data_IF_369584680478
#
_entry.id   IF_369584680478
#
_cell.length_a   1.000
_cell.length_b   1.000
_cell.length_c   1.000
_cell.angle_alpha   90.00
_cell.angle_beta   90.00
_cell.angle_gamma   90.00
#
_symmetry.space_group_name_H-M   'P 1'
#
loop_
_entity.id
_entity.type
_entity.pdbx_description
1 polymer ?
#
# COMPACT_ATOMS: atom_id res chain seq x y z
N UNK A 1 0.71 8.05 -32.50
CA UNK A 1 0.66 9.41 -31.39
C UNK A 1 2.37 9.48 -31.96
N UNK A 2 3.18 10.84 -31.40
CA UNK A 2 4.27 10.76 -31.31
C UNK A 2 5.13 10.59 -29.94
N UNK A 3 6.12 9.98 -29.84
CA UNK A 3 6.41 9.00 -28.93
C UNK A 3 7.16 10.14 -28.04
N UNK A 4 7.32 11.75 -28.38
CA UNK A 4 7.37 12.73 -27.13
C UNK A 4 5.84 13.26 -26.13
N UNK A 5 5.38 13.43 -27.17
CA UNK A 5 3.70 13.67 -26.66
C UNK A 5 3.76 12.45 -25.42
N UNK A 6 3.70 11.26 -25.68
CA UNK A 6 3.43 10.08 -24.72
C UNK A 6 4.64 10.56 -23.30
N UNK A 7 5.74 10.78 -24.02
CA UNK A 7 6.29 10.73 -22.56
C UNK A 7 5.86 12.17 -21.53
N UNK A 8 5.35 13.31 -22.59
CA UNK A 8 5.20 14.36 -21.59
C UNK A 8 4.20 14.28 -21.00
N UNK A 9 3.09 13.36 -21.50
CA UNK A 9 1.64 13.10 -20.48
C UNK A 9 2.13 11.99 -19.18
N UNK A 10 3.02 11.10 -19.54
CA UNK A 10 3.41 10.62 -18.60
C UNK A 10 4.37 10.98 -17.29
N UNK A 11 5.10 12.40 -17.60
CA UNK A 11 5.94 13.30 -16.75
C UNK A 11 4.97 13.90 -16.14
N UNK A 12 4.20 14.27 -16.68
CA UNK A 12 2.78 15.58 -16.14
C UNK A 12 1.90 14.98 -14.81
N UNK A 13 1.67 12.88 -15.41
CA UNK A 13 1.02 12.16 -14.31
C UNK A 13 1.66 12.24 -13.31
N UNK A 14 2.72 11.50 -13.65
CA UNK A 14 3.65 11.20 -12.21
C UNK A 14 4.42 12.10 -11.55
N UNK A 15 4.49 13.38 -11.98
CA UNK A 15 4.26 14.61 -11.44
C UNK A 15 3.41 14.45 -10.49
N UNK A 16 2.32 14.46 -10.94
CA UNK A 16 0.99 15.01 -10.09
C UNK A 16 0.97 13.79 -9.23
N UNK A 17 1.32 12.54 -9.26
CA UNK A 17 1.40 11.49 -8.23
C UNK A 17 2.12 11.23 -7.31
N UNK A 18 2.99 12.03 -7.72
CA UNK A 18 4.59 12.11 -6.58
C UNK A 18 4.06 13.38 -5.76
N UNK A 19 3.64 14.66 -6.58
CA UNK A 19 2.94 15.55 -5.38
C UNK A 19 1.73 15.05 -4.83
N UNK A 20 0.29 14.36 -5.24
CA UNK A 20 -0.74 14.46 -4.07
C UNK A 20 -0.79 12.99 -3.86
N UNK A 21 0.15 11.93 -4.29
CA UNK A 21 0.64 10.72 -3.40
C UNK A 21 1.83 10.54 -2.62
N UNK A 22 2.72 10.23 -3.29
CA UNK A 22 3.79 9.84 -2.64
C UNK A 22 4.23 10.80 -1.37
N UNK A 23 4.18 12.48 -1.67
CA UNK A 23 4.54 13.44 -0.66
C UNK A 23 3.74 13.68 0.58
N UNK A 24 2.34 13.03 0.51
CA UNK A 24 2.07 12.86 1.82
C UNK A 24 1.85 11.89 2.73
N UNK A 25 2.66 10.47 2.01
CA UNK A 25 2.73 9.32 2.44
C UNK A 25 4.02 9.68 3.20
N UNK A 26 5.42 10.43 2.55
CA UNK A 26 6.40 10.82 2.56
C UNK A 26 6.03 11.61 4.28
N UNK A 27 5.74 12.25 3.99
CA UNK A 27 5.48 13.78 5.23
C UNK A 27 4.68 12.54 6.58
N UNK A 28 3.77 11.26 6.66
CA UNK A 28 3.36 10.96 7.75
C UNK A 28 4.51 9.90 7.82
N UNK A 29 5.13 9.32 7.00
CA UNK A 29 6.45 8.61 7.47
C UNK A 29 7.79 9.41 8.41
N UNK A 30 7.87 10.43 7.49
CA UNK A 30 8.47 11.14 8.69
C UNK A 30 8.30 11.66 9.73
N UNK A 31 6.64 11.83 10.60
CA UNK A 31 6.09 12.03 11.67
C UNK A 31 6.54 10.62 12.59
N UNK A 32 6.71 9.72 11.73
CA UNK A 32 6.89 8.26 12.31
C UNK A 32 8.23 7.77 12.81
N UNK A 33 9.71 9.02 11.74
CA UNK A 33 11.02 8.38 12.31
C UNK A 33 11.64 9.63 12.30
N UNK A 34 10.97 10.70 12.91
CA UNK A 34 11.48 11.98 13.53
C UNK A 34 10.70 12.58 14.76
N UNK A 35 11.86 12.61 15.62
CA UNK A 35 11.44 12.60 16.64
C UNK A 35 10.58 14.35 16.83
N UNK A 36 10.22 15.00 17.77
CA UNK A 36 10.04 16.23 18.05
C UNK A 36 11.66 17.33 18.21
N UNK A 37 12.43 16.66 18.44
CA UNK A 37 13.91 17.83 18.12
C UNK A 37 14.46 17.56 17.00
N UNK A 38 13.72 17.01 16.06
CA UNK A 38 14.07 16.97 14.37
C UNK A 38 14.82 15.66 14.23
N UNK A 39 15.49 14.76 15.19
CA UNK A 39 16.40 13.79 15.22
C UNK A 39 15.47 12.60 14.65
N UNK A 40 16.50 11.71 13.63
CA UNK A 40 16.13 11.00 13.18
C UNK A 40 15.69 9.47 14.53
N UNK A 41 14.12 8.99 14.37
CA UNK A 41 14.50 7.70 15.43
C UNK A 41 13.34 6.98 14.85
N UNK A 42 14.31 5.67 15.67
CA UNK A 42 13.46 4.31 15.49
C UNK A 42 12.70 3.65 16.70
N UNK A 43 12.04 4.61 17.74
CA UNK A 43 11.95 4.60 18.86
C UNK A 43 10.25 4.30 18.85
N UNK A 44 9.32 4.71 18.39
CA UNK A 44 7.99 5.02 17.43
C UNK A 44 7.74 3.63 16.72
N UNK A 45 8.89 2.82 15.89
CA UNK A 45 8.85 1.62 15.29
C UNK A 45 8.73 0.32 16.72
N UNK A 46 10.04 0.72 17.36
CA UNK A 46 10.50 -0.01 17.98
C UNK A 46 8.83 -0.03 19.44
N UNK A 47 8.15 0.83 19.83
CA UNK A 47 7.33 0.89 20.79
C UNK A 47 6.18 0.15 20.20
N UNK A 48 5.95 0.34 18.90
CA UNK A 48 4.76 -0.34 18.16
C UNK A 48 5.02 -1.69 18.19
N UNK A 49 5.94 -2.29 18.06
CA UNK A 49 6.70 -3.81 18.40
C UNK A 49 6.39 -4.41 19.55
N UNK A 50 6.88 -3.37 20.70
CA UNK A 50 7.38 -4.15 21.79
C UNK A 50 5.43 -4.05 22.51
N UNK A 51 4.17 -3.68 22.07
CA UNK A 51 3.04 -3.18 22.33
C UNK A 51 2.09 -4.71 21.84
N UNK A 52 1.53 -5.92 22.82
CA UNK A 52 1.18 -6.86 22.15
C UNK A 52 0.17 -6.90 21.77
N UNK A 53 -0.55 -5.28 21.57
CA UNK A 53 -2.07 -4.93 21.39
C UNK A 53 -1.56 -4.66 20.00
N UNK A 54 -0.65 -3.97 19.23
CA UNK A 54 -0.58 -4.10 17.80
C UNK A 54 -0.26 -4.97 16.97
N UNK A 55 0.85 -6.05 17.76
CA UNK A 55 0.89 -6.96 16.87
C UNK A 55 0.09 -7.64 16.90
N UNK A 56 -0.80 -8.22 18.15
CA UNK A 56 -2.01 -9.15 17.87
C UNK A 56 -2.95 -8.42 16.84
N UNK A 57 -3.56 -6.93 16.71
CA UNK A 57 -3.88 -6.19 15.51
C UNK A 57 -3.57 -6.54 14.26
N UNK A 58 -1.70 -6.33 13.76
CA UNK A 58 -1.11 -6.81 12.93
C UNK A 58 -1.49 -8.04 12.43
N UNK A 59 -1.59 -9.19 13.04
CA UNK A 59 -1.24 -10.45 12.67
C UNK A 59 -2.70 -10.99 12.48
N UNK A 60 -3.64 -10.20 13.39
CA UNK A 60 -5.31 -10.38 12.60
C UNK A 60 -5.59 -9.89 11.44
N UNK A 61 -5.06 -8.88 11.56
CA UNK A 61 -5.13 -8.02 9.84
C UNK A 61 -4.60 -8.76 8.34
N UNK A 62 -3.32 -9.34 9.01
CA UNK A 62 -2.63 -10.03 8.05
C UNK A 62 -3.14 -11.28 7.59
N UNK A 63 -4.23 -11.86 8.77
CA UNK A 63 -4.97 -13.09 8.49
C UNK A 63 -6.18 -13.14 7.68
N UNK A 64 -6.75 -12.26 8.16
CA UNK A 64 -7.82 -11.71 7.38
C UNK A 64 -7.72 -11.32 6.16
N UNK A 65 -6.64 -10.58 5.97
CA UNK A 65 -6.66 -9.98 4.33
C UNK A 65 -6.12 -11.49 3.29
N UNK A 66 -5.12 -12.33 4.17
CA UNK A 66 -4.72 -13.56 3.73
C UNK A 66 -6.13 -14.47 2.99
N UNK A 67 -7.07 -14.46 4.41
CA UNK A 67 -8.24 -15.53 3.85
C UNK A 67 -9.33 -14.84 3.04
N UNK A 68 -9.50 -13.81 3.14
CA UNK A 68 -10.26 -12.70 1.78
C UNK A 68 -9.82 -13.14 0.65
N UNK A 69 -8.51 -12.78 0.53
CA UNK A 69 -7.89 -12.65 -0.71
C UNK A 69 -7.63 -14.17 -1.60
N UNK A 70 -7.83 -14.92 -0.73
CA UNK A 70 -8.20 -16.40 -1.00
C UNK A 70 -9.34 -16.83 -1.28
N UNK A 71 -10.17 -17.12 -0.47
CA UNK A 71 -11.61 -16.89 -0.98
C UNK A 71 -12.28 -16.02 -1.87
N UNK A 72 -11.53 -14.94 -2.15
CA UNK A 72 -11.93 -14.07 -3.22
C UNK A 72 -11.00 -14.63 -4.55
N UNK A 73 -10.46 -15.80 -4.37
CA UNK A 73 -9.43 -16.08 -5.84
C UNK A 73 -10.20 -17.60 -6.14
N UNK A 74 -10.69 -18.50 -5.03
CA UNK A 74 -11.50 -19.68 -4.82
C UNK A 74 -12.61 -19.70 -5.74
N UNK A 75 -13.43 -18.43 -5.50
CA UNK A 75 -14.68 -18.07 -6.23
C UNK A 75 -14.60 -17.07 -7.97
N UNK A 76 -14.05 -16.21 -7.45
CA UNK A 76 -13.81 -15.16 -8.99
C UNK A 76 -12.88 -16.58 -9.93
N UNK A 77 -12.19 -17.32 -9.62
CA UNK A 77 -11.40 -18.10 -10.65
C UNK A 77 -12.08 -18.87 -11.19
N UNK A 78 -12.94 -19.69 -10.33
CA UNK A 78 -13.94 -20.80 -10.72
C UNK A 78 -14.87 -20.08 -11.86
N UNK A 79 -14.78 -19.08 -11.50
CA UNK A 79 -16.52 -18.38 -12.19
C UNK A 79 -15.61 -17.75 -13.30
N UNK A 80 -14.53 -17.14 -13.35
CA UNK A 80 -13.69 -16.45 -14.75
C UNK A 80 -13.53 -17.37 -15.13
N UNK A 81 -13.16 -18.64 -15.62
CA UNK A 81 -12.70 -19.84 -15.92
C UNK A 81 -14.34 -20.61 -16.85
N UNK A 82 -15.46 -20.70 -15.76
CA UNK A 82 -16.51 -20.85 -16.42
C UNK A 82 -17.21 -19.95 -17.64
N UNK A 83 -17.19 -18.57 -17.44
CA UNK A 83 -17.23 -17.76 -17.82
C UNK A 83 -16.60 -17.58 -19.46
N UNK A 84 -15.56 -17.79 -19.41
CA UNK A 84 -14.40 -17.72 -20.73
C UNK A 84 -14.78 -19.30 -21.47
N UNK A 85 -15.03 -20.55 -20.80
CA UNK A 85 -15.06 -21.43 -21.89
C UNK A 85 -16.76 -21.65 -22.19
N UNK A 86 -17.82 -21.29 -21.20
CA UNK A 86 -19.08 -21.72 -21.58
C UNK A 86 -20.32 -20.38 -21.88
N UNK A 87 -19.81 -19.37 -21.69
CA UNK A 87 -20.29 -17.87 -21.81
C UNK A 87 -19.96 -17.90 -23.03
#
# INVERSE_FOLDING_TARGET
MTPAFARLVFAITALFFAAFFVWPVAQILRGGFVDADGRPTLAYLVALLNDSTYLEGLRNSLLLACAATTLALAIAVPLAFISDRFA
#
